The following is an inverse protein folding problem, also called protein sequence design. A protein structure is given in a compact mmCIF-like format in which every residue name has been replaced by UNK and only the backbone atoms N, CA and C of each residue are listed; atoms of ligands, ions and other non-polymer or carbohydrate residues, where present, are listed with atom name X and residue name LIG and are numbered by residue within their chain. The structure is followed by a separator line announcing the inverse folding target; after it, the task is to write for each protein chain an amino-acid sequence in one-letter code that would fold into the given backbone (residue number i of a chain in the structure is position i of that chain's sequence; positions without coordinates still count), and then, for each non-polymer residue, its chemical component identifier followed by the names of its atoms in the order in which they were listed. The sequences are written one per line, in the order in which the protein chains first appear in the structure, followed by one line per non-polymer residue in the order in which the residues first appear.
data_IF_594377446861
#
_entry.id   IF_594377446861
#
_cell.length_a   1.000
_cell.length_b   1.000
_cell.length_c   1.000
_cell.angle_alpha   90.00
_cell.angle_beta   90.00
_cell.angle_gamma   90.00
#
_symmetry.space_group_name_H-M   'P 1'
#
loop_
_entity.id
_entity.type
_entity.pdbx_description
1 polymer ?
#
# COMPACT_ATOMS: atom_id res chain seq x y z
N UNK A 1 -0.83 18.14 -20.25
CA UNK A 1 0.93 18.69 -19.21
C UNK A 1 -0.02 17.87 -18.01
N UNK A 2 1.11 16.88 -17.47
CA UNK A 2 0.98 16.80 -16.07
C UNK A 2 0.83 17.68 -15.10
N UNK A 3 0.09 17.95 -13.72
CA UNK A 3 0.26 19.33 -13.11
C UNK A 3 1.29 18.69 -12.10
N UNK A 4 1.33 17.52 -11.72
CA UNK A 4 2.20 17.39 -10.82
C UNK A 4 2.34 15.50 -10.46
N UNK A 5 3.57 15.05 -10.74
CA UNK A 5 3.88 13.86 -10.57
C UNK A 5 4.49 13.13 -8.95
N UNK A 6 3.65 12.35 -8.29
CA UNK A 6 4.46 12.45 -6.57
C UNK A 6 4.73 10.82 -6.80
N UNK A 7 6.19 10.69 -6.34
CA UNK A 7 6.60 8.85 -6.32
C UNK A 7 6.27 8.55 -4.80
N UNK A 8 5.72 7.10 -4.64
CA UNK A 8 5.47 7.23 -3.57
C UNK A 8 5.66 5.12 -2.68
N UNK A 9 5.92 5.25 -2.29
CA UNK A 9 6.37 3.82 -1.64
C UNK A 9 5.56 3.52 -0.28
N UNK A 10 5.11 1.96 -0.10
CA UNK A 10 4.19 1.89 0.88
C UNK A 10 4.97 0.70 1.23
N UNK A 11 5.11 0.58 3.08
CA UNK A 11 5.95 -0.87 3.67
C UNK A 11 4.71 -1.33 4.47
N UNK A 12 3.54 -2.15 4.02
CA UNK A 12 2.86 -2.59 5.11
C UNK A 12 3.45 -4.31 5.97
N UNK A 13 3.78 -4.12 7.20
CA UNK A 13 3.76 -5.28 7.86
C UNK A 13 2.51 -6.22 7.78
N UNK A 14 2.65 -7.46 7.63
CA UNK A 14 1.29 -8.36 8.08
C UNK A 14 1.99 -8.49 9.19
N UNK A 15 0.98 -7.94 10.63
CA UNK A 15 0.14 -8.71 12.01
C UNK A 15 -0.48 -9.52 11.74
N UNK A 16 -0.26 -11.05 12.20
CA UNK A 16 -0.97 -12.19 12.23
C UNK A 16 -1.59 -11.43 13.49
N UNK A 17 -2.44 -10.88 14.52
CA UNK A 17 -2.76 -10.53 15.29
C UNK A 17 -4.28 -11.04 15.56
N UNK A 18 -4.26 -12.43 15.38
CA UNK A 18 -5.62 -12.94 16.51
C UNK A 18 -6.74 -14.01 15.86
N UNK A 19 -6.33 -15.48 16.66
CA UNK A 19 -7.34 -15.74 17.64
C UNK A 19 -7.33 -17.71 17.12
N UNK A 20 -6.36 -18.26 18.56
CA UNK A 20 -6.80 -19.49 19.01
C UNK A 20 -5.59 -19.53 19.94
N UNK A 21 -6.22 -20.33 21.66
CA UNK A 21 -5.42 -20.63 22.44
C UNK A 21 -4.48 -21.60 22.01
N UNK A 22 -3.20 -22.11 22.78
CA UNK A 22 -2.86 -23.39 23.04
C UNK A 22 -1.49 -23.31 23.66
N UNK A 23 -1.04 -23.19 24.66
CA UNK A 23 0.60 -23.84 25.33
C UNK A 23 0.59 -25.41 24.64
N UNK A 24 2.07 -25.15 23.95
CA UNK A 24 2.86 -26.20 23.69
C UNK A 24 4.80 -25.29 23.12
N UNK A 25 5.66 -25.78 24.00
CA UNK A 25 6.51 -25.53 24.10
C UNK A 25 7.66 -25.81 22.62
N UNK A 26 8.77 -25.61 22.93
CA UNK A 26 10.09 -26.06 22.23
C UNK A 26 10.58 -25.63 20.79
N UNK A 27 12.08 -25.18 20.47
CA UNK A 27 12.60 -25.21 19.68
C UNK A 27 13.22 -24.21 18.63
N UNK A 28 13.72 -23.45 18.81
CA UNK A 28 14.65 -22.91 17.68
C UNK A 28 14.58 -22.68 16.76
N UNK A 29 13.47 -21.61 16.55
CA UNK A 29 12.92 -20.71 15.64
C UNK A 29 13.65 -19.36 15.24
N UNK A 30 15.15 -19.22 15.63
CA UNK A 30 15.37 -17.76 15.21
C UNK A 30 16.62 -17.94 13.49
N UNK A 31 15.63 -18.11 12.74
CA UNK A 31 16.03 -17.10 11.34
C UNK A 31 15.25 -17.76 10.71
N UNK A 32 14.11 -16.45 10.34
CA UNK A 32 13.66 -15.51 9.51
C UNK A 32 12.46 -15.14 9.96
N UNK A 33 12.54 -14.07 10.84
CA UNK A 33 12.12 -12.81 10.98
C UNK A 33 11.93 -12.15 10.25
N UNK A 34 12.13 -12.23 9.07
CA UNK A 34 11.59 -11.33 7.73
C UNK A 34 10.81 -10.69 7.54
N UNK A 35 10.55 -9.90 8.43
CA UNK A 35 9.63 -9.24 8.34
C UNK A 35 9.04 -8.90 7.08
N UNK A 36 7.96 -9.28 7.16
CA UNK A 36 6.97 -9.37 5.82
C UNK A 36 6.15 -8.35 5.22
N UNK A 37 7.58 -7.39 5.26
CA UNK A 37 6.75 -6.14 4.77
C UNK A 37 6.46 -5.92 3.13
N UNK A 38 5.62 -6.03 3.05
CA UNK A 38 5.00 -5.74 1.69
C UNK A 38 5.07 -4.35 1.37
N UNK A 39 6.25 -4.22 0.34
CA UNK A 39 6.63 -2.71 -0.10
C UNK A 39 5.54 -2.85 -2.01
N UNK A 40 5.36 -1.76 -1.90
CA UNK A 40 4.92 -1.24 -3.24
C UNK A 40 4.98 -0.64 -3.52
N UNK A 41 5.32 0.20 -4.93
CA UNK A 41 5.98 1.34 -5.27
C UNK A 41 5.13 1.86 -6.33
N UNK A 42 4.39 3.28 -6.24
CA UNK A 42 3.71 3.40 -6.71
C UNK A 42 3.62 5.31 -7.54
N UNK A 43 3.15 5.70 -8.45
CA UNK A 43 3.25 6.92 -9.00
C UNK A 43 1.54 7.26 -8.94
N UNK A 44 2.14 8.59 -8.85
CA UNK A 44 0.49 9.36 -8.78
C UNK A 44 1.00 10.59 -9.68
N UNK A 45 -0.06 10.98 -10.69
CA UNK A 45 -0.38 11.76 -11.67
C UNK A 45 -1.41 12.61 -11.53
N UNK A 46 -1.25 13.76 -11.57
CA UNK A 46 -2.67 14.56 -11.26
C UNK A 46 -2.51 15.71 -12.41
N UNK A 47 -3.99 15.25 -13.82
CA UNK A 47 -4.18 15.91 -14.67
C UNK A 47 -5.13 16.70 -14.80
N UNK A 48 -4.99 18.06 -15.11
CA UNK A 48 -5.94 19.10 -15.40
C UNK A 48 -6.79 18.67 -16.50
N UNK A 49 -8.04 18.42 -16.46
CA UNK A 49 -9.08 18.16 -17.70
C UNK A 49 -9.67 19.10 -18.41
N UNK A 50 -10.27 20.29 -17.43
CA UNK A 50 -10.98 21.22 -17.20
C UNK A 50 -10.64 22.11 -16.55
N UNK A 51 -11.42 23.64 -16.44
CA UNK A 51 -11.35 24.35 -15.10
C UNK A 51 -11.77 23.90 -13.92
N UNK A 52 -11.33 23.55 -13.69
CA UNK A 52 -12.00 22.93 -11.78
C UNK A 52 -12.18 21.23 -11.60
N UNK A 53 -11.92 20.74 -13.01
CA UNK A 53 -11.69 19.42 -13.47
C UNK A 53 -10.27 18.85 -13.25
N UNK A 54 -10.27 17.41 -12.41
CA UNK A 54 -8.83 17.41 -12.35
C UNK A 54 -8.48 15.54 -12.54
N UNK A 55 -8.02 15.10 -12.89
CA UNK A 55 -7.90 13.47 -13.01
C UNK A 55 -6.77 13.30 -12.27
N UNK A 56 -6.98 11.85 -11.36
CA UNK A 56 -5.67 11.61 -10.60
C UNK A 56 -5.36 10.31 -11.22
N UNK A 57 -4.57 10.19 -11.79
CA UNK A 57 -3.99 8.21 -12.63
C UNK A 57 -2.98 7.95 -11.40
N UNK A 58 -3.27 7.07 -10.76
CA UNK A 58 -2.49 5.93 -9.79
C UNK A 58 -1.68 4.87 -10.24
N UNK A 59 -0.87 4.90 -10.46
CA UNK A 59 0.15 3.68 -11.49
C UNK A 59 0.95 2.87 -10.32
N UNK A 60 0.40 2.07 -10.39
CA UNK A 60 1.43 0.81 -9.35
C UNK A 60 2.84 0.09 -10.70
N UNK A 61 3.88 0.31 -9.91
CA UNK A 61 5.33 0.76 -10.32
C UNK A 61 6.01 -1.13 -10.23
N UNK A 62 5.48 -1.74 -9.03
CA UNK A 62 6.54 -2.48 -8.40
C UNK A 62 5.27 -3.12 -6.70
N UNK A 63 5.33 -4.39 -6.77
CA UNK A 63 4.77 -4.68 -5.47
C UNK A 63 3.50 -5.52 -5.64
N UNK A 64 3.22 -5.75 -4.63
CA UNK A 64 1.47 -6.86 -4.60
C UNK A 64 0.48 -6.15 -5.32
N UNK A 65 -0.68 -6.33 -5.57
CA UNK A 65 -1.93 -5.96 -6.46
C UNK A 65 -3.03 -5.30 -5.38
N UNK A 66 -2.90 -6.46 -4.62
CA UNK A 66 -3.63 -6.10 -3.44
C UNK A 66 -3.50 -5.27 -2.44
N UNK A 67 -2.06 -5.17 -2.51
CA UNK A 67 -1.84 -3.99 -1.91
C UNK A 67 -1.59 -2.75 -2.39
N UNK A 68 -1.57 -2.35 -3.71
CA UNK A 68 -2.28 -1.61 -4.38
C UNK A 68 -3.56 -1.15 -4.32
N UNK A 69 -4.21 -2.01 -5.02
CA UNK A 69 -5.96 -1.57 -4.31
C UNK A 69 -6.11 -1.03 -2.96
N UNK A 70 -5.99 -1.32 -2.32
CA UNK A 70 -5.88 -0.94 -0.32
C UNK A 70 -5.81 0.09 -0.79
N UNK A 71 -4.11 0.70 -1.24
CA UNK A 71 -3.82 1.85 -0.92
C UNK A 71 -4.99 2.92 -1.75
N UNK A 72 -5.28 2.73 -3.37
CA UNK A 72 -5.99 3.49 -3.93
C UNK A 72 -7.56 3.31 -3.07
N UNK A 73 -7.92 2.51 -2.56
CA UNK A 73 -9.23 2.48 -1.57
C UNK A 73 -8.79 3.53 -0.75
N UNK A 74 -8.07 3.86 -0.21
CA UNK A 74 -7.74 4.75 0.71
C UNK A 74 -7.48 6.18 0.98
N UNK A 75 -6.82 5.85 -0.41
CA UNK A 75 -6.12 7.42 -1.21
C UNK A 75 -7.95 7.95 -2.02
N UNK A 76 -8.55 6.56 -2.00
CA UNK A 76 -9.91 7.73 -2.62
C UNK A 76 -11.10 7.55 -1.29
N UNK A 77 -10.94 7.38 -0.20
CA UNK A 77 -11.57 7.48 0.81
C UNK A 77 -10.82 9.00 1.41
N UNK A 78 -9.65 8.72 1.43
CA UNK A 78 -8.78 9.98 2.43
C UNK A 78 -9.56 11.31 0.89
N UNK A 79 -9.41 11.59 -0.15
CA UNK A 79 -9.99 12.35 -1.12
C UNK A 79 -11.53 12.55 -1.13
N UNK A 80 -12.15 12.45 0.29
CA UNK A 80 -13.62 12.84 -0.16
C UNK A 80 -13.76 14.04 0.13
N UNK A 81 -13.94 14.23 -1.31
CA UNK A 81 -14.55 16.14 -1.03
C UNK A 81 -16.22 16.08 -1.05
#
# INVERSE_FOLDING_TARGET
MPVLLICGVVARGWNRGGAAGGRGGGNDAALQENSRFFVMRFECQMYKVRDDEYVIDIQGLDGELFLFMDVCGRVLSDLRI
#
